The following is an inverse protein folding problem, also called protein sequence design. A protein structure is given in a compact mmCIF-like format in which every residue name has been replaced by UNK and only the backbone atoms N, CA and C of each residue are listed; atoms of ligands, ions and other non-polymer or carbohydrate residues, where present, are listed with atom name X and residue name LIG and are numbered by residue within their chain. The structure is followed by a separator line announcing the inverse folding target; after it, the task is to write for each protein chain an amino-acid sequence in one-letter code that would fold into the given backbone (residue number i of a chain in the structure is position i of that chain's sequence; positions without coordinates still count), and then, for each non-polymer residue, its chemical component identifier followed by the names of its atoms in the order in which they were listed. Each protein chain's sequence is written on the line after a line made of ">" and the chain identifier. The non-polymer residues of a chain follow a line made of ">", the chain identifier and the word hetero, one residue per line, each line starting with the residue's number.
data_IF_965349202752
#
_entry.id   IF_965349202752
#
_cell.length_a   1.000
_cell.length_b   1.000
_cell.length_c   1.000
_cell.angle_alpha   90.00
_cell.angle_beta   90.00
_cell.angle_gamma   90.00
#
_symmetry.space_group_name_H-M   'P 1'
#
loop_
_entity.id
_entity.type
_entity.pdbx_description
1 polymer ?
#
# COMPACT_ATOMS: atom_id res chain seq x y z
N UNK A 1 -19.09 7.13 6.39
CA UNK A 1 -18.29 7.04 7.27
C UNK A 1 -16.76 6.14 6.89
N UNK A 2 -15.92 6.00 7.52
CA UNK A 2 -14.93 7.22 7.76
C UNK A 2 -13.69 7.59 7.24
N UNK A 3 -13.64 7.95 6.32
CA UNK A 3 -12.54 8.36 5.29
C UNK A 3 -11.55 9.79 5.77
N UNK A 4 -10.70 9.50 6.71
CA UNK A 4 -10.71 10.77 7.99
C UNK A 4 -9.30 10.47 7.94
N UNK A 5 -8.31 11.08 7.92
CA UNK A 5 -7.16 11.49 7.72
C UNK A 5 -5.67 10.39 8.05
N UNK A 6 -5.61 10.03 7.04
CA UNK A 6 -3.77 8.87 6.75
C UNK A 6 -3.07 9.97 6.29
N UNK A 7 -3.25 11.07 6.48
CA UNK A 7 -2.36 12.30 5.71
C UNK A 7 -0.95 12.84 6.66
N UNK A 8 -1.57 11.86 7.74
CA UNK A 8 -0.44 13.11 9.09
C UNK A 8 0.37 12.16 10.32
N UNK A 9 0.65 10.97 9.65
CA UNK A 9 1.52 10.08 10.55
C UNK A 9 3.09 9.72 10.12
N UNK A 10 3.12 10.23 8.94
CA UNK A 10 4.79 10.02 8.37
C UNK A 10 5.59 11.45 8.73
N UNK A 11 5.30 12.21 9.72
CA UNK A 11 5.65 13.98 9.84
C UNK A 11 6.64 13.72 11.08
N UNK A 12 6.22 12.39 12.06
CA UNK A 12 6.96 12.63 13.09
C UNK A 12 7.45 11.29 13.34
N UNK A 13 8.25 10.73 12.86
CA UNK A 13 9.85 9.68 13.12
C UNK A 13 10.64 10.83 13.47
N UNK A 14 11.43 11.14 14.55
CA UNK A 14 12.50 11.44 14.57
C UNK A 14 13.55 10.31 14.14
N UNK A 15 13.76 10.00 12.62
CA UNK A 15 14.84 8.88 12.27
C UNK A 15 16.20 9.30 12.22
N UNK A 16 16.07 10.92 12.13
CA UNK A 16 17.89 12.08 12.43
C UNK A 16 18.12 11.84 14.06
N UNK A 17 17.06 11.74 14.97
CA UNK A 17 18.10 11.62 16.42
C UNK A 17 18.53 10.40 16.61
N UNK A 18 18.55 9.13 16.06
CA UNK A 18 18.77 8.13 16.42
C UNK A 18 20.31 7.74 15.53
N UNK A 19 20.69 8.04 14.68
CA UNK A 19 21.78 7.62 13.74
C UNK A 19 22.74 8.95 14.35
N UNK A 20 22.24 10.28 15.06
CA UNK A 20 23.17 11.06 15.56
C UNK A 20 24.30 11.01 16.72
N UNK A 21 23.28 9.78 17.85
CA UNK A 21 23.82 9.36 19.10
C UNK A 21 24.71 8.62 18.81
N UNK A 22 24.84 7.65 17.71
CA UNK A 22 25.90 6.59 17.86
C UNK A 22 27.19 7.22 17.26
N UNK A 23 27.14 8.64 16.46
CA UNK A 23 27.96 9.36 15.87
C UNK A 23 29.22 10.09 16.90
N UNK A 24 28.08 10.94 17.77
CA UNK A 24 29.06 11.63 19.04
C UNK A 24 29.05 10.37 19.93
N UNK A 25 28.58 9.57 20.30
CA UNK A 25 29.11 8.76 21.58
C UNK A 25 30.12 7.74 21.53
N UNK A 26 30.59 7.56 20.07
CA UNK A 26 31.71 6.99 19.54
C UNK A 26 32.80 7.66 19.12
N UNK A 27 32.67 8.87 19.01
CA UNK A 27 33.57 9.83 18.90
C UNK A 27 34.72 10.23 20.38
N UNK A 28 33.92 10.48 21.47
CA UNK A 28 34.08 11.17 22.75
C UNK A 28 34.61 10.00 23.38
N UNK A 29 34.74 8.55 23.36
CA UNK A 29 35.53 7.48 23.69
C UNK A 29 36.58 7.14 23.05
N UNK A 30 37.18 7.35 22.39
CA UNK A 30 38.61 7.43 21.70
C UNK A 30 39.48 8.50 22.24
N UNK A 31 39.14 9.63 23.26
CA UNK A 31 40.44 10.32 24.09
C UNK A 31 41.14 9.89 24.89
N UNK A 32 40.86 8.72 25.47
CA UNK A 32 41.97 8.57 26.42
C UNK A 32 43.16 6.66 26.46
N UNK A 33 44.25 7.55 25.49
CA UNK A 33 45.31 6.43 26.19
C UNK A 33 45.28 5.22 25.33
N UNK A 34 45.82 4.19 24.61
CA UNK A 34 47.02 4.04 24.85
C UNK A 34 47.26 3.60 23.24
N UNK A 35 48.84 4.03 22.47
CA UNK A 35 49.60 3.51 21.53
C UNK A 35 49.25 2.16 21.60
N UNK A 36 48.83 0.89 20.89
CA UNK A 36 49.06 -0.09 20.13
C UNK A 36 48.52 0.16 18.77
N UNK A 37 49.60 -0.45 18.07
CA UNK A 37 49.31 -0.64 16.67
C UNK A 37 47.93 -1.52 16.23
N UNK A 38 47.12 -0.45 15.55
CA UNK A 38 46.18 -1.30 14.91
C UNK A 38 46.85 -1.66 13.80
N UNK A 39 46.12 -2.80 13.27
CA UNK A 39 46.54 -3.65 12.30
C UNK A 39 45.63 -3.08 11.20
N UNK A 40 46.52 -2.87 9.85
CA UNK A 40 46.12 -1.91 9.06
C UNK A 40 44.44 -1.99 8.27
N UNK A 41 44.31 -3.63 8.74
CA UNK A 41 42.99 -4.33 7.67
C UNK A 41 41.51 -3.27 9.02
N UNK A 42 41.85 -2.83 10.19
CA UNK A 42 40.89 -2.65 11.07
C UNK A 42 40.34 -1.27 10.33
N UNK A 43 41.16 0.01 10.20
CA UNK A 43 41.30 0.84 9.37
C UNK A 43 40.15 0.88 8.39
N UNK A 44 40.78 -0.07 7.24
CA UNK A 44 39.89 -0.43 6.44
C UNK A 44 38.50 -1.15 6.35
N UNK A 45 37.98 -1.59 7.33
CA UNK A 45 36.74 -2.41 7.85
C UNK A 45 36.54 -0.72 8.05
N UNK A 46 36.62 -0.12 9.00
CA UNK A 46 35.91 1.18 9.51
C UNK A 46 35.34 1.78 7.91
N UNK A 47 36.41 2.18 7.53
CA UNK A 47 36.11 2.93 6.50
C UNK A 47 34.92 2.17 5.21
N UNK A 48 35.49 1.30 4.82
CA UNK A 48 34.23 0.13 4.09
C UNK A 48 32.78 0.70 4.67
N UNK A 49 32.48 0.53 5.95
CA UNK A 49 31.23 0.56 6.98
C UNK A 49 30.61 1.49 7.08
N UNK A 50 31.70 3.21 6.79
CA UNK A 50 31.34 4.39 6.48
C UNK A 50 30.76 4.45 5.39
N UNK A 51 31.57 4.23 4.21
CA UNK A 51 31.18 4.57 2.96
C UNK A 51 29.81 3.38 2.55
N UNK A 52 29.66 2.31 3.01
CA UNK A 52 28.68 1.99 2.82
C UNK A 52 27.00 2.08 3.41
N UNK A 53 27.13 2.97 4.62
CA UNK A 53 26.24 3.88 5.36
C UNK A 53 25.86 5.03 4.15
N UNK A 54 26.73 5.66 4.07
CA UNK A 54 26.62 6.77 3.07
C UNK A 54 26.05 6.57 1.66
N UNK A 55 26.03 5.07 1.25
CA UNK A 55 25.76 4.85 -0.39
C UNK A 55 24.49 4.64 0.19
N UNK A 56 23.99 3.94 1.65
CA UNK A 56 22.48 3.37 1.80
C UNK A 56 21.85 5.21 2.29
N UNK A 57 22.46 6.14 2.91
CA UNK A 57 22.06 7.57 3.51
C UNK A 57 21.45 8.01 2.14
N UNK A 58 22.69 8.24 0.87
CA UNK A 58 22.23 8.49 -0.75
C UNK A 58 20.81 8.06 -0.90
N UNK A 59 20.88 6.58 -1.21
CA UNK A 59 19.84 6.05 -2.43
C UNK A 59 18.43 6.47 -1.39
N UNK A 60 18.97 6.80 0.40
CA UNK A 60 16.93 6.79 1.03
C UNK A 60 16.93 8.55 0.57
N UNK A 61 18.03 9.56 0.61
CA UNK A 61 17.53 10.49 -0.04
C UNK A 61 17.21 10.34 -1.74
N UNK A 62 17.70 10.41 -2.17
CA UNK A 62 17.29 9.94 -3.75
C UNK A 62 16.10 9.67 -3.79
N UNK A 63 15.21 8.62 -3.01
CA UNK A 63 14.32 7.74 -3.03
C UNK A 63 13.35 8.77 -2.65
N UNK A 64 13.29 9.49 -1.37
CA UNK A 64 12.42 11.18 -0.80
C UNK A 64 12.59 11.88 -2.37
N UNK A 65 13.50 12.53 -2.82
CA UNK A 65 13.45 13.05 -3.55
C UNK A 65 12.68 12.85 -4.92
N UNK A 66 12.67 11.22 -5.73
CA UNK A 66 11.95 10.79 -6.17
C UNK A 66 10.46 11.15 -6.17
N UNK A 67 10.33 10.45 -5.00
CA UNK A 67 8.51 10.32 -3.95
C UNK A 67 8.35 12.21 -4.35
N UNK A 68 8.88 13.02 -3.85
CA UNK A 68 8.16 14.38 -3.87
C UNK A 68 8.32 15.23 -5.31
N UNK A 69 8.83 14.46 -6.42
CA UNK A 69 8.61 14.88 -7.47
C UNK A 69 7.32 13.81 -8.31
N UNK A 70 7.43 12.89 -7.83
CA UNK A 70 6.18 11.80 -8.32
C UNK A 70 5.03 12.67 -7.49
N UNK A 71 5.12 13.26 -6.24
CA UNK A 71 3.83 13.81 -5.64
C UNK A 71 3.59 14.93 -6.53
N UNK A 72 4.45 15.72 -6.97
CA UNK A 72 4.56 17.22 -7.66
C UNK A 72 4.09 17.12 -8.96
N UNK A 73 4.10 15.70 -9.81
CA UNK A 73 3.42 15.21 -10.94
C UNK A 73 1.99 14.94 -11.05
N UNK A 74 2.16 14.40 -10.01
CA UNK A 74 1.02 13.37 -9.83
C UNK A 74 -0.57 14.35 -9.37
N UNK A 75 -0.10 14.82 -7.92
CA UNK A 75 -0.77 15.48 -7.49
C UNK A 75 -0.19 17.19 -7.75
N UNK A 76 0.42 17.39 -8.20
CA UNK A 76 0.61 19.19 -8.50
C UNK A 76 0.03 20.18 -8.12
N UNK A 77 0.58 21.31 -7.90
CA UNK A 77 -0.12 22.74 -7.88
C UNK A 77 -1.43 22.64 -8.68
N UNK A 78 -1.41 22.44 -10.23
CA UNK A 78 -2.14 22.90 -10.68
C UNK A 78 -3.13 22.45 -11.28
N UNK A 79 -3.44 20.80 -10.68
CA UNK A 79 -4.11 19.72 -10.77
C UNK A 79 -5.03 19.10 -9.35
N UNK A 80 -5.41 19.68 -8.51
CA UNK A 80 -6.25 20.28 -7.48
C UNK A 80 -7.20 18.49 -7.50
N UNK A 81 -7.29 17.85 -6.98
CA UNK A 81 -8.40 16.59 -6.76
C UNK A 81 -9.51 17.06 -6.27
N UNK A 82 -9.70 18.72 -5.31
CA UNK A 82 -10.89 19.03 -4.83
C UNK A 82 -11.49 19.76 -5.32
N UNK A 83 -10.62 20.40 -6.60
CA UNK A 83 -11.21 21.82 -7.42
C UNK A 83 -11.55 21.21 -8.47
N UNK A 84 -10.94 19.83 -9.00
CA UNK A 84 -11.24 18.60 -10.10
C UNK A 84 -11.34 17.32 -10.24
N UNK A 85 -12.56 16.99 -9.36
CA UNK A 85 -12.31 15.77 -9.20
C UNK A 85 -12.66 14.87 -10.50
N UNK A 86 -12.50 13.79 -10.48
CA UNK A 86 -12.39 12.77 -11.87
C UNK A 86 -13.85 13.00 -11.73
N UNK A 87 -14.29 12.99 -12.95
CA UNK A 87 -15.45 12.74 -13.97
C UNK A 87 -15.40 11.67 -13.76
N UNK A 88 -16.82 11.10 -12.58
CA UNK A 88 -17.94 10.51 -12.53
C UNK A 88 -18.38 9.90 -13.60
N UNK A 89 -18.46 8.42 -14.06
CA UNK A 89 -19.50 7.85 -14.93
C UNK A 89 -20.48 7.13 -14.32
N UNK A 90 -21.67 7.58 -13.85
CA UNK A 90 -22.75 7.07 -13.54
C UNK A 90 -22.57 5.28 -14.05
N UNK A 91 -22.31 4.63 -13.24
CA UNK A 91 -22.00 2.96 -13.01
C UNK A 91 -23.23 2.37 -14.17
N UNK A 92 -24.74 3.00 -14.12
CA UNK A 92 -26.05 2.16 -14.51
C UNK A 92 -26.80 3.22 -15.37
N UNK A 93 -27.23 2.81 -16.39
CA UNK A 93 -27.91 3.96 -17.33
C UNK A 93 -29.05 4.39 -16.39
N UNK A 94 -29.47 5.62 -16.94
CA UNK A 94 -30.96 6.15 -16.60
C UNK A 94 -31.88 5.40 -16.50
N UNK A 95 -32.98 6.02 -15.92
CA UNK A 95 -34.39 4.89 -15.98
C UNK A 95 -35.06 5.01 -17.09
N UNK A 96 -35.66 3.69 -17.84
CA UNK A 96 -36.39 3.76 -19.03
C UNK A 96 -37.53 3.40 -18.77
N UNK A 97 -38.67 3.33 -18.77
CA UNK A 97 -40.04 3.46 -19.21
C UNK A 97 -39.97 2.52 -20.70
N UNK A 98 -40.60 1.73 -20.52
CA UNK A 98 -41.49 0.75 -21.92
C UNK A 98 -40.43 0.39 -23.17
N UNK A 99 -39.34 0.10 -22.31
CA UNK A 99 -38.21 -0.37 -22.90
C UNK A 99 -37.48 0.58 -23.64
N UNK A 100 -38.12 1.87 -24.58
CA UNK A 100 -37.39 2.53 -25.30
C UNK A 100 -37.57 4.15 -25.06
N UNK A 101 -38.68 4.26 -23.86
CA UNK A 101 -38.64 5.79 -23.39
C UNK A 101 -37.69 6.20 -22.11
N UNK A 102 -36.96 7.26 -21.93
CA UNK A 102 -36.23 7.42 -21.23
C UNK A 102 -37.23 8.16 -20.01
N UNK A 103 -36.92 8.34 -18.78
CA UNK A 103 -38.14 8.87 -17.59
C UNK A 103 -37.38 10.06 -17.95
N UNK A 104 -37.03 11.17 -18.09
CA UNK A 104 -36.74 12.46 -18.45
C UNK A 104 -37.84 12.87 -19.21
N UNK A 105 -38.37 11.89 -20.02
CA UNK A 105 -39.28 12.30 -20.71
C UNK A 105 -40.96 12.72 -20.11
N UNK A 106 -41.23 11.61 -19.20
CA UNK A 106 -42.05 11.36 -18.60
C UNK A 106 -41.97 13.02 -17.03
N UNK A 107 -40.94 12.91 -16.48
CA UNK A 107 -40.43 14.03 -15.49
C UNK A 107 -40.44 15.28 -15.94
N UNK A 108 -40.74 15.42 -17.47
CA UNK A 108 -40.96 16.81 -18.21
C UNK A 108 -42.38 16.91 -18.05
N UNK A 109 -43.27 16.28 -18.29
CA UNK A 109 -44.63 15.72 -18.50
C UNK A 109 -45.43 16.05 -17.28
N UNK A 110 -45.04 15.37 -16.07
CA UNK A 110 -45.48 15.01 -14.83
C UNK A 110 -45.96 16.35 -13.61
N UNK A 111 -45.24 17.64 -13.94
CA UNK A 111 -46.13 18.56 -13.46
C UNK A 111 -46.91 19.46 -14.01
N UNK A 112 -47.70 18.44 -15.21
CA UNK A 112 -48.49 19.55 -16.32
C UNK A 112 -49.85 18.39 -16.49
N UNK A 113 -49.64 17.38 -16.29
CA UNK A 113 -50.38 16.07 -16.80
C UNK A 113 -50.43 14.92 -15.68
N UNK A 114 -49.50 14.72 -14.74
CA UNK A 114 -49.40 13.59 -13.96
C UNK A 114 -48.93 12.68 -14.52
N UNK A 115 -49.15 11.49 -13.44
CA UNK A 115 -48.42 10.05 -13.90
C UNK A 115 -48.89 9.46 -15.38
N UNK A 116 -50.44 9.93 -15.40
CA UNK A 116 -51.01 9.61 -16.46
C UNK A 116 -51.09 9.88 -18.44
N UNK A 117 -50.77 11.38 -17.88
CA UNK A 117 -50.33 11.95 -18.79
C UNK A 117 -49.63 11.43 -20.06
N UNK A 118 -48.13 11.15 -19.18
CA UNK A 118 -47.25 10.50 -20.69
C UNK A 118 -47.63 9.81 -21.58
N UNK A 119 -48.28 8.36 -20.81
CA UNK A 119 -49.17 7.47 -20.95
C UNK A 119 -50.41 7.41 -21.88
N UNK A 120 -51.01 8.85 -21.99
CA UNK A 120 -52.37 9.11 -22.33
C UNK A 120 -52.09 9.82 -23.81
N UNK A 121 -50.87 10.79 -24.19
CA UNK A 121 -50.08 11.31 -25.13
C UNK A 121 -49.62 10.49 -25.98
N UNK A 122 -49.25 9.39 -25.48
CA UNK A 122 -48.38 8.27 -26.36
C UNK A 122 -49.78 7.43 -26.89
N UNK A 123 -50.72 6.94 -26.36
CA UNK A 123 -51.99 6.47 -26.61
C UNK A 123 -52.83 7.64 -28.05
N UNK A 124 -52.49 8.54 -27.30
CA UNK A 124 -53.83 9.47 -27.74
C UNK A 124 -53.20 9.80 -29.32
N UNK A 125 -51.40 10.12 -29.70
CA UNK A 125 -50.50 10.40 -30.43
C UNK A 125 -50.73 9.03 -31.59
N UNK A 126 -50.58 7.96 -31.27
CA UNK A 126 -51.04 6.36 -31.56
C UNK A 126 -52.48 6.38 -32.42
N UNK A 127 -53.47 7.01 -31.62
CA UNK A 127 -54.92 6.66 -31.98
C UNK A 127 -55.19 7.76 -33.49
N UNK A 128 -54.60 8.93 -33.07
CA UNK A 128 -54.62 10.23 -34.06
C UNK A 128 -53.58 9.56 -35.44
N UNK A 129 -52.82 9.19 -35.25
CA UNK A 129 -52.06 8.84 -36.55
C UNK A 129 -52.78 7.55 -37.25
N UNK A 130 -53.71 6.58 -36.74
CA UNK A 130 -54.21 5.46 -37.06
C UNK A 130 -55.41 6.71 -37.69
N UNK A 131 -56.21 7.21 -37.03
CA UNK A 131 -57.40 7.64 -37.34
C UNK A 131 -57.51 8.77 -38.93
N UNK A 132 -55.74 9.24 -38.78
CA UNK A 132 -55.40 10.16 -39.98
C UNK A 132 -54.85 9.23 -41.03
N UNK A 133 -54.81 8.04 -41.60
CA UNK A 133 -53.52 6.57 -42.07
C UNK A 133 -52.66 7.25 -42.35
N UNK A 134 -52.27 7.75 -41.59
CA UNK A 134 -50.53 8.39 -41.47
C UNK A 134 -49.97 6.60 -41.43
N UNK A 135 -50.26 6.00 -40.34
CA UNK A 135 -50.23 4.45 -40.23
C UNK A 135 -50.91 3.57 -40.80
N UNK A 136 -50.84 3.17 -42.37
CA UNK A 136 -51.53 2.71 -42.71
C UNK A 136 -51.77 1.16 -42.35
N UNK A 137 -52.54 0.45 -41.84
CA UNK A 137 -52.75 -1.11 -41.47
C UNK A 137 -52.63 -2.05 -42.48
N UNK A 138 -51.87 -2.33 -43.24
CA UNK A 138 -51.31 -3.14 -43.82
C UNK A 138 -51.06 -4.84 -43.73
N UNK A 139 -50.78 -5.78 -44.43
CA UNK A 139 -50.65 -6.84 -43.33
C UNK A 139 -48.85 -6.55 -43.35
N UNK A 140 -48.09 -5.99 -43.33
CA UNK A 140 -46.87 -5.78 -43.24
C UNK A 140 -46.74 -5.12 -41.51
N UNK A 141 -48.02 -4.55 -41.02
CA UNK A 141 -48.16 -3.38 -39.87
C UNK A 141 -48.49 -5.16 -38.36
N UNK A 142 -49.01 -6.01 -38.93
CA UNK A 142 -49.40 -7.24 -38.68
C UNK A 142 -47.68 -8.02 -38.09
N UNK A 143 -47.13 -8.04 -39.49
CA UNK A 143 -45.73 -8.70 -39.42
C UNK A 143 -45.04 -7.70 -37.84
N UNK A 144 -44.87 -6.59 -38.15
CA UNK A 144 -44.29 -5.73 -37.02
C UNK A 144 -44.32 -5.91 -35.19
N UNK A 145 -46.17 -6.26 -35.55
CA UNK A 145 -46.43 -6.09 -34.38
C UNK A 145 -45.83 -7.93 -33.29
N UNK A 146 -46.21 -8.94 -34.21
CA UNK A 146 -45.55 -10.04 -34.15
C UNK A 146 -44.16 -10.10 -33.72
N UNK A 147 -43.35 -9.03 -34.52
CA UNK A 147 -41.73 -9.09 -34.06
C UNK A 147 -41.57 -8.81 -33.03
N UNK A 148 -42.17 -6.95 -32.23
CA UNK A 148 -42.28 -6.64 -31.36
C UNK A 148 -42.30 -7.38 -30.01
N UNK A 149 -43.59 -8.44 -29.81
CA UNK A 149 -43.76 -9.16 -28.97
C UNK A 149 -42.50 -10.41 -28.71
N UNK A 150 -42.30 -10.87 -30.06
CA UNK A 150 -41.18 -11.98 -30.10
C UNK A 150 -39.64 -11.05 -29.15
N UNK A 151 -39.34 -10.05 -29.94
CA UNK A 151 -38.22 -9.34 -29.31
C UNK A 151 -38.49 -9.25 -27.71
N UNK A 152 -39.74 -8.59 -27.02
CA UNK A 152 -39.41 -8.45 -25.82
C UNK A 152 -39.42 -9.91 -24.98
N UNK A 153 -40.19 -11.05 -25.55
CA UNK A 153 -40.08 -12.23 -24.91
C UNK A 153 -38.96 -12.78 -24.82
N UNK A 154 -37.83 -12.44 -25.81
CA UNK A 154 -36.64 -12.72 -26.36
C UNK A 154 -35.41 -11.75 -24.83
N UNK A 155 -36.05 -10.80 -24.78
CA UNK A 155 -35.19 -9.70 -23.96
C UNK A 155 -35.23 -10.16 -22.39
N UNK A 156 -36.82 -10.09 -22.13
CA UNK A 156 -37.35 -10.68 -20.99
C UNK A 156 -36.36 -12.09 -20.23
N UNK A 157 -36.35 -12.98 -21.51
CA UNK A 157 -36.14 -14.07 -21.18
C UNK A 157 -34.44 -14.36 -20.85
N UNK A 158 -33.76 -13.97 -22.10
CA UNK A 158 -31.94 -13.74 -22.62
C UNK A 158 -31.26 -12.89 -21.62
N UNK A 159 -32.09 -11.59 -21.53
CA UNK A 159 -31.61 -10.26 -20.54
C UNK A 159 -30.95 -10.62 -19.28
N UNK A 160 -31.30 -11.30 -18.76
CA UNK A 160 -30.70 -11.74 -17.07
C UNK A 160 -29.55 -12.42 -17.46
N UNK A 161 -29.56 -13.29 -18.07
CA UNK A 161 -28.39 -14.49 -18.43
C UNK A 161 -27.41 -13.60 -18.83
N UNK A 162 -27.06 -12.95 -20.30
CA UNK A 162 -26.53 -11.83 -21.06
C UNK A 162 -25.83 -11.37 -20.16
N UNK A 163 -26.68 -10.72 -18.82
CA UNK A 163 -26.21 -9.57 -18.29
C UNK A 163 -24.88 -9.81 -17.30
N UNK A 164 -25.29 -10.89 -16.57
CA UNK A 164 -24.73 -11.69 -15.63
C UNK A 164 -23.24 -12.53 -16.13
N UNK A 165 -23.35 -12.93 -17.26
CA UNK A 165 -22.28 -13.33 -18.37
C UNK A 165 -21.18 -11.65 -18.56
N UNK A 166 -21.65 -10.44 -18.85
CA UNK A 166 -21.12 -9.48 -19.21
C UNK A 166 -20.78 -9.30 -18.13
N UNK A 167 -21.57 -9.13 -17.25
CA UNK A 167 -20.96 -8.31 -15.72
C UNK A 167 -19.83 -9.12 -14.56
N UNK A 168 -20.00 -10.51 -15.30
CA UNK A 168 -18.41 -11.59 -14.45
C UNK A 168 -17.34 -11.43 -15.79
N UNK A 169 -17.52 -10.81 -16.62
CA UNK A 169 -16.41 -10.93 -18.03
C UNK A 169 -15.63 -9.41 -17.37
N UNK A 170 -16.59 -8.29 -17.02
CA UNK A 170 -15.97 -7.09 -16.62
C UNK A 170 -15.32 -7.16 -15.15
N UNK A 171 -16.16 -7.89 -14.35
CA UNK A 171 -15.49 -8.22 -13.35
C UNK A 171 -14.23 -8.71 -12.64
N UNK A 172 -14.13 -9.49 -13.57
CA UNK A 172 -13.11 -10.97 -14.19
C UNK A 172 -11.77 -9.60 -14.67
N UNK A 173 -11.87 -8.90 -15.83
CA UNK A 173 -11.26 -7.39 -15.60
C UNK A 173 -10.82 -6.79 -14.51
N UNK A 174 -11.50 -6.16 -14.22
CA UNK A 174 -11.02 -5.54 -13.02
C UNK A 174 -10.38 -5.88 -11.84
N UNK A 175 -11.37 -7.36 -11.37
CA UNK A 175 -10.16 -7.77 -10.59
C UNK A 175 -8.36 -8.37 -10.77
N UNK A 176 -8.42 -8.85 -12.41
CA UNK A 176 -6.94 -8.63 -12.66
C UNK A 176 -6.48 -7.29 -12.68
N UNK A 177 -6.80 -6.35 -13.48
CA UNK A 177 -6.43 -5.31 -13.74
C UNK A 177 -5.75 -4.26 -12.54
N UNK A 178 -6.85 -4.07 -11.48
CA UNK A 178 -6.97 -3.51 -10.27
C UNK A 178 -6.76 -4.17 -9.18
N UNK A 179 -7.61 -5.04 -8.37
CA UNK A 179 -7.48 -5.53 -7.18
C UNK A 179 -6.08 -6.59 -6.64
N UNK A 180 -6.03 -7.53 -8.08
CA UNK A 180 -4.65 -8.43 -7.74
C UNK A 180 -3.97 -7.77 -7.57
N UNK A 181 -3.17 -6.78 -8.55
CA UNK A 181 -1.68 -5.96 -8.32
C UNK A 181 -1.79 -5.22 -6.74
N UNK A 182 -3.12 -4.32 -6.49
CA UNK A 182 -3.18 -3.31 -5.16
C UNK A 182 -3.12 -4.25 -4.36
N UNK A 183 -3.62 -5.49 -3.81
CA UNK A 183 -3.59 -6.36 -2.98
C UNK A 183 -2.48 -7.08 -2.79
N UNK A 184 -1.68 -8.01 -3.83
CA UNK A 184 -0.44 -8.03 -3.81
C UNK A 184 1.01 -7.11 -3.30
N UNK A 185 1.06 -5.93 -3.44
CA UNK A 185 1.63 -4.13 -3.24
C UNK A 185 1.18 -4.22 -1.86
N UNK A 186 -0.03 -3.93 -1.07
CA UNK A 186 -0.43 -4.28 0.18
C UNK A 186 0.29 -4.98 1.02
N UNK A 187 0.19 -6.51 0.31
CA UNK A 187 0.99 -7.74 0.83
C UNK A 187 2.59 -7.60 1.02
N UNK A 188 2.93 -7.24 0.27
CA UNK A 188 4.54 -7.11 0.20
C UNK A 188 4.98 -5.72 0.98
N UNK A 189 4.18 -4.61 0.86
CA UNK A 189 4.28 -3.57 1.96
C UNK A 189 4.51 -3.75 3.36
N UNK A 190 3.44 -4.63 3.67
CA UNK A 190 3.45 -5.43 5.36
C UNK A 190 4.53 -6.86 5.40
N UNK A 191 5.12 -7.28 4.57
CA UNK A 191 5.92 -7.86 4.79
C UNK A 191 7.37 -7.12 4.79
N UNK A 192 7.58 -6.35 3.96
CA UNK A 192 8.75 -5.32 4.11
C UNK A 192 8.84 -4.48 5.49
N UNK A 193 8.00 -4.17 6.02
CA UNK A 193 7.30 -3.20 7.17
C UNK A 193 7.79 -4.54 8.39
N UNK A 194 7.84 -5.86 8.23
CA UNK A 194 7.78 -6.46 9.28
C UNK A 194 9.42 -6.96 9.33
N UNK A 195 9.81 -7.03 7.90
CA UNK A 195 11.69 -7.19 7.77
C UNK A 195 12.50 -6.26 8.28
N UNK A 196 11.61 -5.16 8.35
CA UNK A 196 12.90 -3.65 8.33
C UNK A 196 12.32 -3.57 10.28
N UNK A 197 11.51 -4.11 11.03
CA UNK A 197 11.45 -4.48 12.25
C UNK A 197 12.76 -5.47 12.45
N UNK A 198 12.15 -6.47 12.15
CA UNK A 198 13.31 -7.52 12.53
C UNK A 198 14.69 -7.00 12.02
N UNK A 199 15.02 -6.10 10.98
CA UNK A 199 16.24 -5.15 11.00
C UNK A 199 16.91 -4.71 11.88
N UNK A 200 15.60 -3.46 13.10
CA UNK A 200 16.09 -2.78 13.38
C UNK A 200 16.02 -3.46 14.91
N UNK A 201 15.47 -4.75 15.20
CA UNK A 201 15.62 -5.59 16.18
C UNK A 201 16.98 -6.01 16.34
N UNK A 202 17.49 -6.78 15.11
CA UNK A 202 18.74 -7.30 14.84
C UNK A 202 19.81 -6.10 15.15
N UNK A 203 19.70 -4.93 14.63
CA UNK A 203 20.94 -3.69 15.14
C UNK A 203 21.47 -3.70 16.32
N UNK A 204 19.95 -3.81 16.53
CA UNK A 204 19.99 -3.31 18.54
C UNK A 204 20.61 -4.34 19.50
N UNK A 205 20.39 -5.25 19.07
CA UNK A 205 20.99 -6.45 19.56
C UNK A 205 22.44 -6.89 19.47
N UNK A 206 23.09 -6.16 18.65
CA UNK A 206 24.84 -5.90 18.17
C UNK A 206 25.17 -5.31 19.13
N UNK A 207 25.07 -4.02 20.19
CA UNK A 207 25.12 -3.74 21.13
C UNK A 207 25.25 -4.21 22.38
N UNK A 208 24.48 -5.52 22.66
CA UNK A 208 24.37 -5.58 23.42
C UNK A 208 25.44 -7.62 22.82
N UNK A 209 25.68 -7.76 22.32
CA UNK A 209 26.31 -9.12 22.07
C UNK A 209 27.68 -8.58 22.37
N UNK A 210 28.05 -7.43 21.85
CA UNK A 210 29.43 -6.64 21.76
C UNK A 210 29.71 -6.75 23.23
N UNK A 211 28.86 -6.02 24.27
CA UNK A 211 29.21 -6.13 25.41
C UNK A 211 29.51 -7.04 26.17
N UNK A 212 28.60 -8.28 25.88
CA UNK A 212 28.78 -9.83 26.26
C UNK A 212 29.60 -10.22 25.98
N UNK A 213 30.58 -10.07 24.60
CA UNK A 213 31.77 -10.96 24.46
C UNK A 213 32.62 -9.85 25.35
N UNK A 214 32.90 -8.57 25.28
CA UNK A 214 33.95 -7.86 26.13
C UNK A 214 33.60 -8.55 27.97
N UNK A 215 32.48 -8.17 28.50
CA UNK A 215 32.23 -9.17 29.97
C UNK A 215 33.06 -10.36 30.10
N UNK A 216 33.03 -11.09 28.68
CA UNK A 216 33.24 -12.54 28.55
C UNK A 216 34.86 -12.36 28.80
N UNK A 217 35.33 -11.85 27.92
CA UNK A 217 36.64 -11.64 28.01
C UNK A 217 37.38 -11.33 29.29
N UNK A 218 36.48 -10.38 30.28
CA UNK A 218 36.84 -9.92 31.32
C UNK A 218 36.96 -10.89 32.39
N UNK A 219 35.88 -11.65 32.16
CA UNK A 219 35.66 -13.15 32.93
C UNK A 219 37.18 -14.07 32.77
N UNK A 220 37.20 -14.30 31.55
CA UNK A 220 38.45 -15.29 31.37
C UNK A 220 40.28 -14.46 31.76
N UNK A 221 40.02 -13.15 31.53
CA UNK A 221 41.29 -12.60 32.51
C UNK A 221 41.20 -12.60 33.50
N UNK A 222 40.02 -12.63 34.72
CA UNK A 222 40.11 -12.57 36.29
C UNK A 222 40.47 -14.08 36.39
N UNK A 223 39.54 -14.91 35.67
CA UNK A 223 39.89 -16.41 35.86
C UNK A 223 41.24 -16.85 35.89
N UNK A 224 42.18 -16.73 34.90
CA UNK A 224 43.37 -16.47 34.41
C UNK A 224 44.25 -16.25 35.68
N UNK A 225 44.03 -15.12 35.94
CA UNK A 225 44.64 -14.25 37.11
C UNK A 225 44.43 -14.90 38.60
N UNK A 226 43.33 -15.57 38.85
CA UNK A 226 42.98 -16.16 40.34
C UNK A 226 43.72 -18.01 40.03
N UNK A 227 44.35 -18.27 38.71
CA UNK A 227 44.70 -19.55 38.32
C UNK A 227 45.93 -19.52 38.70
N UNK A 228 46.86 -18.26 38.38
CA UNK A 228 48.28 -17.49 38.54
C UNK A 228 48.51 -17.77 39.89
N UNK A 229 48.03 -17.05 41.36
CA UNK A 229 47.68 -16.50 42.43
C UNK A 229 47.81 -18.38 43.08
N UNK A 230 46.91 -19.09 42.59
CA UNK A 230 46.67 -20.46 43.14
C UNK A 230 48.17 -21.40 42.19
N UNK A 231 48.37 -21.52 41.36
CA UNK A 231 49.77 -21.89 41.28
C UNK A 231 50.93 -21.40 42.03
N UNK A 232 50.96 -20.02 42.02
CA UNK A 232 52.04 -19.44 43.20
C UNK A 232 51.58 -20.24 44.71
N UNK A 233 50.82 -20.15 45.11
CA UNK A 233 50.66 -20.41 46.60
C UNK A 233 50.52 -22.28 46.78
N UNK A 234 50.51 -22.88 45.56
CA UNK A 234 50.78 -24.16 45.73
C UNK A 234 51.94 -24.52 45.49
N UNK A 235 52.53 -23.60 44.91
CA UNK A 235 54.03 -23.83 44.67
C UNK A 235 54.86 -23.63 45.96
N UNK A 236 54.49 -22.74 46.43
CA UNK A 236 55.35 -21.90 48.03
C UNK A 236 55.01 -23.39 49.02
N UNK A 237 53.94 -23.17 49.22
CA UNK A 237 53.13 -24.34 49.76
C UNK A 237 53.80 -25.93 49.91
N UNK A 238 53.91 -26.25 48.49
CA UNK A 238 54.85 -27.46 48.56
C UNK A 238 55.89 -27.43 48.59
N UNK A 239 57.16 -26.39 48.70
CA UNK A 239 58.08 -26.31 49.10
C UNK A 239 58.14 -25.98 50.80
N UNK A 240 57.74 -25.36 51.29
CA UNK A 240 57.38 -25.18 52.59
C UNK A 240 56.97 -26.40 53.24
N UNK A 241 55.94 -26.98 53.33
CA UNK A 241 55.61 -28.67 53.59
C UNK A 241 57.15 -29.56 53.45
N UNK A 242 57.48 -29.71 52.25
CA UNK A 242 58.71 -30.41 51.86
C UNK A 242 59.78 -30.29 52.63
N UNK A 243 59.98 -29.05 53.26
CA UNK A 243 61.26 -28.55 54.03
C UNK A 243 61.26 -28.67 55.71
N UNK A 244 60.09 -29.50 56.46
CA UNK A 244 59.64 -29.52 57.57
C UNK A 244 59.40 -31.03 57.59
N UNK A 245 60.02 -31.90 57.09
CA UNK A 245 60.24 -33.03 56.69
C UNK A 245 61.48 -33.65 56.57
#
# INVERSE_FOLDING_TARGET
>A
MALVSSGFLLSKIPVGKYLTCSRLQFSNRLGSSSSTNTPSGAADYLKKSEELADRYTKHIDDAINRWAKCDEIYSGKERDFKRFPAVKYPLTHPKVRLGFLPDSWFQALYPKTGVTGPYLFLFGTSAFLISKEIWVVDPHFIELGVFIIIMTGLIKKFGPSVSKYLDAQVEEGEKARYYQPLQTLNSHLDRMVATADQEIARASAVSSLVNAKLENVGLQLEAAYRERLQQVFRSVHRRLVSSNA
#
